data_IF_290109117801
#
_entry.id   IF_290109117801
#
_cell.length_a   1.000
_cell.length_b   1.000
_cell.length_c   1.000
_cell.angle_alpha   90.00
_cell.angle_beta   90.00
_cell.angle_gamma   90.00
#
_symmetry.space_group_name_H-M   'P 1'
#
loop_
_entity.id
_entity.type
_entity.pdbx_description
1 polymer ?
#
# COMPACT_ATOMS: atom_id res chain seq x y z
N UNK A 1 57.65 2.85 -3.95
CA UNK A 1 57.45 2.91 -3.03
C UNK A 1 56.75 4.06 -2.84
N UNK A 2 56.88 5.39 -3.51
CA UNK A 2 56.42 6.53 -3.38
C UNK A 2 54.41 6.31 -4.36
N UNK A 3 54.65 5.25 -5.34
CA UNK A 3 53.41 5.29 -6.60
C UNK A 3 52.41 4.47 -4.93
N UNK A 4 52.81 3.63 -4.40
CA UNK A 4 52.19 2.89 -3.87
C UNK A 4 51.56 3.74 -2.00
N UNK A 5 52.08 4.61 -1.99
CA UNK A 5 51.49 5.90 -0.78
C UNK A 5 50.49 6.53 -1.55
N UNK A 6 50.85 6.90 -2.72
CA UNK A 6 49.53 7.55 -3.68
C UNK A 6 48.84 6.68 -3.45
N UNK A 7 48.47 5.67 -3.91
CA UNK A 7 47.69 4.46 -3.83
C UNK A 7 47.24 4.74 -3.00
N UNK A 8 47.29 4.55 -1.71
CA UNK A 8 46.47 4.40 -0.52
C UNK A 8 45.96 5.52 -0.34
N UNK A 9 46.42 6.91 -0.55
CA UNK A 9 46.03 8.34 -0.28
C UNK A 9 44.61 8.39 -1.39
N UNK A 10 44.67 7.71 -2.76
CA UNK A 10 43.47 7.95 -3.14
C UNK A 10 42.58 7.02 -2.82
N UNK A 11 42.81 6.11 -2.45
CA UNK A 11 41.46 5.15 -1.61
C UNK A 11 41.20 5.77 -0.79
N UNK A 12 42.17 6.53 0.65
CA UNK A 12 41.32 7.03 1.53
C UNK A 12 40.61 8.33 1.25
N UNK A 13 41.09 8.81 0.49
CA UNK A 13 39.61 9.98 -0.16
C UNK A 13 38.41 9.31 -0.83
N UNK A 14 38.28 8.19 -1.74
CA UNK A 14 37.50 7.64 -1.85
C UNK A 14 36.85 7.52 -0.84
N UNK A 15 37.24 6.64 0.02
CA UNK A 15 36.93 6.25 1.46
C UNK A 15 35.70 7.77 2.12
N UNK A 16 36.41 8.51 2.59
CA UNK A 16 35.92 9.81 2.90
C UNK A 16 34.68 10.40 2.01
N UNK A 17 34.99 10.56 0.27
CA UNK A 17 34.00 10.92 -0.42
C UNK A 17 32.28 10.04 -0.07
N UNK A 18 32.51 8.97 -0.31
CA UNK A 18 31.42 7.96 0.04
C UNK A 18 30.80 7.50 1.37
N UNK A 19 31.61 7.80 2.14
CA UNK A 19 31.11 8.03 3.87
C UNK A 19 30.42 9.57 3.75
N UNK A 20 30.97 10.70 3.20
CA UNK A 20 30.39 12.06 2.98
C UNK A 20 29.03 12.30 2.44
N UNK A 21 28.81 11.24 0.85
CA UNK A 21 28.11 10.78 0.32
C UNK A 21 26.91 9.93 1.20
N UNK A 22 26.97 9.02 1.71
CA UNK A 22 26.36 8.10 2.75
C UNK A 22 25.38 9.43 3.91
N UNK A 23 26.64 9.70 4.60
CA UNK A 23 25.77 10.53 5.60
C UNK A 23 24.84 11.63 5.22
N UNK A 24 25.00 12.16 3.55
CA UNK A 24 24.29 13.22 3.20
C UNK A 24 22.93 12.45 2.83
N UNK A 25 22.89 11.11 2.67
CA UNK A 25 21.60 10.43 1.99
C UNK A 25 20.99 9.86 3.38
N UNK A 26 21.74 9.91 4.27
CA UNK A 26 20.82 9.60 5.32
C UNK A 26 20.43 10.60 6.14
N UNK A 27 20.98 11.72 5.86
CA UNK A 27 20.12 13.40 6.92
C UNK A 27 19.04 13.13 5.95
N UNK A 28 19.18 13.04 4.58
CA UNK A 28 17.72 13.40 3.49
C UNK A 28 16.61 12.66 3.99
N UNK A 29 17.18 11.09 4.33
CA UNK A 29 16.02 10.14 4.92
C UNK A 29 15.06 10.36 6.06
N UNK A 30 16.22 10.95 6.87
CA UNK A 30 15.76 11.42 8.09
C UNK A 30 14.49 12.66 8.11
N UNK A 31 14.95 13.90 7.54
CA UNK A 31 14.56 14.85 7.41
C UNK A 31 12.68 14.01 6.62
N UNK A 32 12.99 13.08 5.39
CA UNK A 32 11.83 12.82 5.06
C UNK A 32 10.86 12.12 5.69
N UNK A 33 11.42 10.93 6.90
CA UNK A 33 10.71 10.40 8.09
C UNK A 33 10.22 11.50 9.19
N UNK A 34 11.04 12.66 9.12
CA UNK A 34 10.18 13.71 10.55
C UNK A 34 8.96 14.23 9.26
N UNK A 35 9.18 14.34 8.37
CA UNK A 35 7.66 14.95 7.34
C UNK A 35 6.71 13.71 7.39
N UNK A 36 6.71 12.85 7.00
CA UNK A 36 5.73 11.64 7.39
C UNK A 36 5.29 11.62 8.72
N UNK A 37 5.96 11.59 9.41
CA UNK A 37 5.58 11.64 11.03
C UNK A 37 4.51 12.77 11.58
N UNK A 38 4.94 14.17 10.95
CA UNK A 38 4.45 15.26 11.16
C UNK A 38 2.87 15.36 10.38
N UNK A 39 2.88 14.70 9.19
CA UNK A 39 1.46 14.31 8.36
C UNK A 39 0.73 13.50 9.25
N UNK A 40 1.11 12.36 9.70
CA UNK A 40 0.53 11.33 9.88
C UNK A 40 0.05 11.84 11.28
N UNK A 41 0.69 12.63 12.29
CA UNK A 41 0.21 13.26 13.14
C UNK A 41 -1.09 14.09 13.38
N UNK A 42 -1.02 14.47 12.32
CA UNK A 42 -1.98 15.89 11.17
C UNK A 42 -3.82 14.90 10.75
N UNK A 43 -3.18 13.90 10.33
CA UNK A 43 -3.81 12.90 10.24
C UNK A 43 -4.49 12.32 11.24
N UNK A 44 -3.81 11.96 12.24
CA UNK A 44 -4.84 11.27 13.52
C UNK A 44 -5.38 11.97 14.09
N UNK A 45 -4.81 13.22 14.38
CA UNK A 45 -5.52 14.22 15.02
C UNK A 45 -7.02 14.65 14.56
N UNK A 46 -6.53 14.77 13.03
CA UNK A 46 -7.94 15.17 12.22
C UNK A 46 -9.30 14.23 11.88
N UNK A 47 -8.91 12.26 12.31
CA UNK A 47 -9.85 11.15 12.66
C UNK A 47 -9.83 11.51 13.88
N UNK A 48 -9.43 12.17 14.88
CA UNK A 48 -9.91 11.56 16.31
C UNK A 48 -11.18 12.21 16.35
N UNK A 49 -12.47 13.05 15.67
CA UNK A 49 -13.75 13.38 16.18
C UNK A 49 -14.11 12.15 15.14
N UNK A 50 -13.39 11.62 13.97
CA UNK A 50 -14.63 10.28 13.51
C UNK A 50 -14.00 9.14 14.45
N UNK A 51 -13.50 8.98 15.44
CA UNK A 51 -12.98 8.05 16.17
C UNK A 51 -13.86 7.80 17.30
N UNK A 52 -13.76 8.93 17.73
CA UNK A 52 -14.86 9.33 18.41
C UNK A 52 -16.51 9.36 18.02
N UNK A 53 -16.98 9.55 17.26
CA UNK A 53 -18.20 9.64 16.36
C UNK A 53 -18.72 7.77 16.37
N UNK A 54 -17.49 7.09 15.93
CA UNK A 54 -17.53 5.60 15.37
C UNK A 54 -17.52 5.02 16.64
N UNK A 55 -16.71 5.23 17.54
CA UNK A 55 -16.80 4.88 19.39
C UNK A 55 -17.47 5.05 19.71
N UNK A 56 -18.89 4.28 19.46
CA UNK A 56 -19.72 4.58 20.35
C UNK A 56 -19.82 3.03 21.19
N UNK A 57 -19.46 3.40 22.70
CA UNK A 57 -19.19 2.97 23.36
C UNK A 57 -20.19 1.67 23.26
N UNK A 58 -20.15 0.23 22.72
CA UNK A 58 -21.06 -0.81 23.10
C UNK A 58 -21.27 -1.02 24.41
N UNK A 59 -22.63 -0.79 24.59
CA UNK A 59 -23.70 -1.15 25.65
C UNK A 59 -23.32 -2.19 26.21
N UNK A 60 -21.92 -3.00 26.09
CA UNK A 60 -21.94 -4.39 26.89
C UNK A 60 -20.90 -4.02 27.77
N UNK A 61 -20.49 -2.90 28.27
CA UNK A 61 -19.80 -2.95 29.43
C UNK A 61 -20.46 -2.19 30.64
N UNK A 62 -21.84 -2.13 30.56
CA UNK A 62 -22.31 -1.96 31.78
C UNK A 62 -22.74 -2.95 33.21
N UNK A 63 -21.98 -3.76 32.90
CA UNK A 63 -21.60 -5.00 33.89
C UNK A 63 -20.74 -4.56 34.48
N UNK A 64 -20.24 -3.61 34.97
CA UNK A 64 -19.11 -3.84 36.08
C UNK A 64 -18.77 -2.68 36.99
N UNK A 65 -20.25 -1.49 37.04
CA UNK A 65 -20.36 -0.60 37.96
C UNK A 65 -21.15 -1.50 39.12
N UNK A 66 -20.28 -2.14 40.27
CA UNK A 66 -20.25 -1.92 41.32
C UNK A 66 -18.78 -2.06 42.18
N UNK A 67 -17.98 -1.57 42.18
CA UNK A 67 -16.31 -1.04 43.24
C UNK A 67 -16.38 0.21 43.28
N UNK A 68 -17.58 1.14 43.50
CA UNK A 68 -16.82 2.50 44.30
C UNK A 68 -16.27 2.01 45.79
N UNK A 69 -15.09 2.46 46.06
CA UNK A 69 -15.07 3.48 47.21
C UNK A 69 -13.60 3.32 47.55
N UNK A 70 -12.72 4.65 47.68
CA UNK A 70 -11.56 4.97 47.27
C UNK A 70 -10.71 4.68 48.98
N UNK A 71 -9.80 5.03 48.59
CA UNK A 71 -8.78 5.95 50.18
C UNK A 71 -7.36 5.32 49.87
N UNK A 72 -6.30 6.45 49.40
CA UNK A 72 -4.86 7.15 50.11
C UNK A 72 -3.88 5.81 50.07
N UNK A 73 -2.48 6.30 49.61
CA UNK A 73 -1.29 6.34 50.07
C UNK A 73 -0.22 5.49 49.56
N UNK A 74 0.42 6.23 48.87
CA UNK A 74 1.89 6.11 48.35
C UNK A 74 2.64 4.96 49.29
N UNK A 75 3.65 4.58 48.57
CA UNK A 75 4.90 3.83 49.36
C UNK A 75 4.64 2.27 49.67
N UNK A 76 5.46 1.65 49.05
CA UNK A 76 6.69 0.72 49.57
C UNK A 76 7.03 -0.56 48.24
N UNK A 77 8.07 -0.52 48.00
CA UNK A 77 9.06 -1.36 47.33
C UNK A 77 8.70 -3.03 48.16
N UNK A 78 8.56 -4.18 47.72
CA UNK A 78 9.08 -5.64 48.27
C UNK A 78 8.46 -6.60 47.60
N UNK A 79 9.89 -7.06 46.81
CA UNK A 79 10.26 -8.75 46.98
C UNK A 79 8.89 -9.56 46.93
N UNK A 80 9.33 -10.24 45.72
CA UNK A 80 9.35 -11.91 45.96
C UNK A 80 7.86 -12.94 46.32
N UNK A 81 8.21 -14.16 45.30
CA UNK A 81 7.75 -15.21 45.27
C UNK A 81 6.17 -15.72 45.59
N UNK A 82 5.95 -15.98 44.50
CA UNK A 82 5.50 -17.75 44.79
C UNK A 82 5.32 -17.86 42.91
N UNK A 83 6.04 -18.68 42.85
CA UNK A 83 6.07 -20.04 42.17
C UNK A 83 4.84 -21.30 42.07
N UNK A 84 4.02 -21.18 40.93
CA UNK A 84 3.64 -22.08 40.60
C UNK A 84 4.05 -22.77 38.67
N UNK A 85 4.70 -23.68 39.22
CA UNK A 85 4.93 -24.68 38.15
C UNK A 85 4.07 -25.55 37.44
N UNK A 86 3.57 -25.82 36.40
CA UNK A 86 2.97 -26.56 35.66
C UNK A 86 3.81 -27.09 34.49
N UNK A 87 4.40 -27.50 34.36
CA UNK A 87 5.33 -28.06 32.99
C UNK A 87 4.37 -28.97 32.64
N UNK A 88 4.44 -28.95 31.19
CA UNK A 88 4.60 -30.24 30.50
C UNK A 88 4.04 -29.60 28.56
N UNK A 89 5.45 -29.70 28.04
CA UNK A 89 5.70 -29.91 27.05
C UNK A 89 5.10 -29.62 25.76
N UNK A 90 5.45 -28.70 25.18
CA UNK A 90 5.86 -29.41 23.50
C UNK A 90 6.48 -28.29 22.30
N UNK A 91 7.25 -28.65 21.66
CA UNK A 91 7.68 -27.78 20.10
C UNK A 91 7.96 -26.89 20.22
N UNK A 92 9.69 -26.26 20.22
CA UNK A 92 10.59 -25.78 19.71
C UNK A 92 10.08 -25.61 18.02
N UNK A 93 9.08 -24.84 17.69
CA UNK A 93 9.35 -24.19 16.11
C UNK A 93 10.83 -23.93 15.57
N UNK A 94 11.97 -24.91 15.10
CA UNK A 94 12.98 -23.59 14.22
C UNK A 94 11.64 -23.59 12.71
N UNK A 95 11.76 -22.71 13.00
CA UNK A 95 11.37 -21.78 11.87
C UNK A 95 12.58 -21.85 10.73
N UNK A 96 12.73 -22.74 9.61
CA UNK A 96 13.93 -23.32 8.69
C UNK A 96 13.33 -22.44 7.42
N UNK A 97 13.39 -21.24 7.18
CA UNK A 97 12.99 -20.85 6.20
C UNK A 97 13.22 -21.45 5.06
N UNK A 98 12.03 -22.29 3.76
CA UNK A 98 12.48 -22.81 3.07
C UNK A 98 13.70 -22.21 2.03
N UNK A 99 14.68 -23.51 1.88
CA UNK A 99 15.83 -22.50 0.58
C UNK A 99 15.25 -22.38 -0.45
N UNK A 100 15.70 -20.98 -1.39
CA UNK A 100 14.90 -20.58 -2.17
C UNK A 100 16.01 -21.24 -3.53
N UNK A 101 14.75 -22.01 -4.52
CA UNK A 101 15.67 -22.62 -5.22
C UNK A 101 16.22 -22.41 -6.47
N UNK A 102 15.86 -20.71 -6.29
CA UNK A 102 15.98 -20.36 -7.50
C UNK A 102 17.43 -19.29 -6.90
N UNK A 103 17.77 -19.42 -6.60
CA UNK A 103 18.90 -18.56 -5.95
C UNK A 103 20.39 -19.57 -6.01
N UNK A 104 21.18 -19.73 -6.74
CA UNK A 104 22.04 -20.12 -6.89
C UNK A 104 23.14 -19.35 -6.09
N UNK A 105 23.54 -19.62 -5.12
CA UNK A 105 24.83 -18.44 -4.45
C UNK A 105 26.10 -17.98 -5.33
N UNK A 106 25.91 -17.69 -6.25
CA UNK A 106 26.93 -17.59 -7.72
C UNK A 106 25.80 -16.44 -8.03
N UNK A 107 24.86 -16.11 -7.93
CA UNK A 107 23.73 -14.72 -8.53
C UNK A 107 24.33 -13.88 -7.74
N UNK A 108 24.23 -13.63 -6.82
CA UNK A 108 23.73 -12.98 -5.45
C UNK A 108 24.72 -11.74 -5.67
N UNK A 109 25.90 -11.73 -6.40
CA UNK A 109 26.86 -10.57 -6.44
C UNK A 109 26.21 -9.66 -7.72
N UNK A 110 25.54 -9.87 -8.69
CA UNK A 110 25.58 -9.01 -9.62
C UNK A 110 24.41 -8.25 -9.46
N UNK A 111 23.22 -8.97 -9.38
CA UNK A 111 22.04 -8.14 -8.46
C UNK A 111 22.22 -6.53 -7.93
N UNK A 112 23.23 -6.80 -6.97
CA UNK A 112 23.54 -5.51 -6.01
C UNK A 112 24.06 -4.03 -7.26
N UNK A 113 24.85 -4.95 -8.35
CA UNK A 113 24.96 -3.43 -8.89
C UNK A 113 23.97 -2.91 -9.80
N UNK A 114 23.15 -3.44 -10.46
CA UNK A 114 21.90 -2.87 -11.20
C UNK A 114 21.21 -2.19 -10.41
N UNK A 115 21.00 -2.39 -9.44
CA UNK A 115 19.49 -1.73 -8.33
C UNK A 115 20.22 -0.43 -7.74
N UNK A 116 21.33 -0.26 -7.86
CA UNK A 116 21.57 1.41 -6.65
C UNK A 116 22.08 2.21 -8.26
N UNK A 117 23.30 1.79 -9.50
CA UNK A 117 23.03 2.44 -10.47
C UNK A 117 21.83 2.78 -11.16
N UNK A 118 19.98 2.46 -11.28
CA UNK A 118 19.49 3.12 -11.87
C UNK A 118 18.66 3.84 -10.82
N UNK A 119 18.83 3.83 -9.92
CA UNK A 119 18.39 5.38 -8.93
C UNK A 119 18.59 6.68 -9.16
N UNK A 120 19.71 6.80 -9.61
CA UNK A 120 20.26 7.59 -10.27
C UNK A 120 19.73 8.53 -11.60
N UNK A 121 19.35 7.51 -12.43
CA UNK A 121 18.81 7.81 -13.15
C UNK A 121 17.15 8.64 -13.55
N UNK A 122 16.51 8.34 -12.21
CA UNK A 122 15.17 8.53 -11.68
C UNK A 122 14.54 9.77 -11.24
N UNK A 123 16.10 10.73 -10.92
CA UNK A 123 15.71 11.68 -9.86
C UNK A 123 16.04 13.29 -10.50
N UNK A 124 15.60 12.92 -11.80
CA UNK A 124 16.31 14.23 -12.98
C UNK A 124 15.52 14.53 -13.59
N UNK A 125 14.29 14.14 -13.12
CA UNK A 125 12.92 14.97 -14.59
C UNK A 125 11.97 15.80 -13.52
N UNK A 126 12.40 16.76 -12.47
CA UNK A 126 11.44 18.02 -12.06
C UNK A 126 12.57 18.80 -11.53
N UNK A 127 13.07 19.48 -12.30
CA UNK A 127 13.20 21.06 -11.95
C UNK A 127 13.17 21.84 -13.53
N UNK A 128 11.82 22.80 -13.82
CA UNK A 128 11.68 23.86 -14.31
C UNK A 128 10.75 24.65 -13.22
N UNK A 129 11.69 25.35 -13.00
CA UNK A 129 11.59 27.15 -12.50
C UNK A 129 9.95 27.30 -12.31
N UNK A 130 10.44 27.77 -10.76
CA UNK A 130 9.66 28.56 -9.98
C UNK A 130 9.18 30.09 -10.69
N UNK A 131 8.54 30.80 -10.78
CA UNK A 131 8.03 32.09 -10.34
C UNK A 131 6.31 32.26 -9.30
N UNK A 132 6.51 32.78 -8.52
CA UNK A 132 6.45 34.31 -7.82
C UNK A 132 4.67 33.93 -7.47
N UNK A 133 4.33 34.08 -6.54
CA UNK A 133 3.04 34.91 -6.05
C UNK A 133 2.21 35.84 -6.90
N UNK A 134 0.53 35.52 -6.61
CA UNK A 134 -0.62 36.45 -6.58
C UNK A 134 -1.74 36.08 -6.10
N UNK A 135 -2.08 36.84 -4.96
CA UNK A 135 -3.24 36.70 -4.07
C UNK A 135 -4.74 36.79 -5.65
N UNK A 136 -5.41 35.86 -5.41
CA UNK A 136 -7.00 35.62 -5.92
C UNK A 136 -8.09 34.87 -5.14
N UNK A 137 -9.35 34.94 -5.47
CA UNK A 137 -10.36 34.97 -4.36
C UNK A 137 -10.51 33.24 -4.29
N UNK A 138 -11.51 33.23 -3.57
CA UNK A 138 -12.18 32.26 -3.26
C UNK A 138 -13.08 31.97 -4.66
N UNK A 139 -12.72 31.07 -5.32
CA UNK A 139 -13.67 30.15 -6.60
C UNK A 139 -13.84 29.05 -6.50
N UNK A 140 -15.19 28.29 -6.06
CA UNK A 140 -16.52 27.45 -6.71
C UNK A 140 -15.47 26.03 -6.50
N UNK A 141 -16.53 25.26 -5.87
CA UNK A 141 -16.05 23.68 -5.79
C UNK A 141 -15.87 23.51 -7.29
N UNK A 142 -14.98 22.96 -8.38
CA UNK A 142 -15.02 22.34 -9.85
C UNK A 142 -14.66 21.15 -9.35
N UNK A 143 -15.82 20.17 -9.00
CA UNK A 143 -16.15 18.82 -9.48
C UNK A 143 -15.10 18.45 -10.27
N UNK A 144 -14.19 17.28 -9.61
CA UNK A 144 -13.27 16.50 -10.49
C UNK A 144 -14.28 15.48 -11.56
N UNK A 145 -14.13 16.23 -12.72
CA UNK A 145 -14.50 15.95 -14.34
C UNK A 145 -13.67 14.71 -14.15
N UNK A 146 -14.20 13.48 -13.96
CA UNK A 146 -13.49 12.08 -14.57
C UNK A 146 -13.33 12.79 -15.95
N UNK A 147 -11.87 12.05 -16.37
CA UNK A 147 -11.71 12.55 -17.80
C UNK A 147 -12.35 11.22 -18.69
N UNK A 148 -13.65 11.78 -19.25
CA UNK A 148 -13.90 10.00 -20.36
C UNK A 148 -13.12 10.31 -21.42
N UNK A 149 -12.08 9.50 -21.32
CA UNK A 149 -11.36 9.03 -22.60
C UNK A 149 -12.76 8.32 -23.49
N UNK A 150 -13.35 8.80 -24.24
CA UNK A 150 -14.47 8.54 -25.28
C UNK A 150 -13.36 8.28 -26.38
N UNK A 151 -13.32 6.70 -26.71
CA UNK A 151 -12.50 6.62 -27.87
C UNK A 151 -11.18 6.32 -28.10
N UNK A 152 -10.84 5.00 -28.17
CA UNK A 152 -9.83 4.42 -28.45
C UNK A 152 -10.73 2.79 -29.06
N UNK A 153 -10.80 2.90 -30.00
CA UNK A 153 -11.23 1.69 -30.65
C UNK A 153 -10.15 0.67 -30.58
N UNK A 154 -9.91 0.17 -29.23
CA UNK A 154 -8.52 -0.92 -29.32
C UNK A 154 -9.37 -2.47 -28.69
N UNK A 155 -8.72 -3.12 -29.63
CA UNK A 155 -9.62 -4.64 -29.46
C UNK A 155 -9.65 -5.16 -28.33
N UNK A 156 -11.07 -5.27 -28.24
CA UNK A 156 -11.53 -6.54 -26.93
C UNK A 156 -11.18 -7.85 -27.29
N UNK A 157 -9.93 -8.28 -26.25
CA UNK A 157 -9.51 -9.32 -25.76
C UNK A 157 -10.43 -10.41 -25.30
N UNK A 158 -10.50 -11.75 -25.89
CA UNK A 158 -11.00 -12.58 -25.38
C UNK A 158 -10.66 -13.18 -23.90
N UNK A 159 -12.06 -13.47 -22.84
CA UNK A 159 -11.16 -13.51 -21.49
C UNK A 159 -10.46 -14.38 -21.09
N UNK A 160 -9.53 -14.01 -20.64
CA UNK A 160 -8.45 -14.99 -20.37
C UNK A 160 -8.40 -15.15 -18.40
N UNK A 161 -8.78 -16.12 -17.83
CA UNK A 161 -8.66 -15.88 -16.85
C UNK A 161 -6.77 -15.92 -16.32
N UNK A 162 -5.76 -16.28 -16.84
CA UNK A 162 -4.66 -16.71 -16.19
C UNK A 162 -4.17 -14.99 -16.45
N UNK A 163 -4.79 -14.03 -16.78
CA UNK A 163 -4.17 -12.72 -16.93
C UNK A 163 -4.61 -11.71 -15.83
N UNK A 164 -5.79 -12.62 -15.52
CA UNK A 164 -6.58 -11.92 -14.04
C UNK A 164 -5.77 -11.87 -13.01
N UNK A 165 -5.57 -11.09 -11.73
CA UNK A 165 -4.38 -11.10 -10.37
C UNK A 165 -5.21 -12.03 -9.78
N UNK A 166 -3.79 -12.94 -9.06
CA UNK A 166 -4.31 -14.56 -8.39
C UNK A 166 -5.23 -14.68 -7.43
N UNK A 167 -5.57 -13.36 -7.10
CA UNK A 167 -6.54 -13.22 -6.01
C UNK A 167 -8.64 -13.16 -6.69
N UNK A 168 -8.64 -13.36 -8.21
CA UNK A 168 -9.27 -12.66 -9.06
C UNK A 168 -9.38 -13.95 -9.65
N UNK A 169 -8.47 -15.15 -9.84
CA UNK A 169 -8.73 -16.31 -10.55
C UNK A 169 -9.58 -17.35 -10.75
N UNK A 170 -9.74 -17.38 -9.44
CA UNK A 170 -10.67 -18.47 -8.61
C UNK A 170 -12.18 -18.08 -7.99
N UNK A 171 -12.41 -16.87 -8.04
CA UNK A 171 -13.73 -16.03 -7.70
C UNK A 171 -14.67 -16.04 -9.10
N UNK A 172 -15.24 -17.32 -8.60
CA UNK A 172 -16.78 -17.10 -9.79
C UNK A 172 -17.69 -16.24 -9.97
N UNK A 173 -17.47 -15.11 -9.33
CA UNK A 173 -18.00 -13.87 -9.09
C UNK A 173 -17.91 -13.13 -10.24
N UNK A 174 -16.39 -12.79 -11.04
CA UNK A 174 -15.99 -12.49 -11.95
C UNK A 174 -16.53 -12.99 -13.33
N UNK A 175 -16.50 -14.46 -13.39
CA UNK A 175 -16.91 -15.10 -14.57
C UNK A 175 -18.54 -14.79 -14.91
N UNK A 176 -19.11 -14.81 -13.70
CA UNK A 176 -20.60 -14.20 -14.07
C UNK A 176 -21.00 -13.24 -14.36
N UNK A 177 -20.70 -11.84 -14.11
CA UNK A 177 -20.59 -10.72 -14.48
C UNK A 177 -20.09 -10.91 -15.82
N UNK A 178 -19.00 -11.25 -16.39
CA UNK A 178 -18.68 -11.34 -17.91
C UNK A 178 -19.18 -12.24 -18.60
N UNK A 179 -20.36 -13.43 -18.19
CA UNK A 179 -21.16 -13.91 -18.95
C UNK A 179 -22.25 -12.85 -18.93
N UNK A 180 -22.41 -12.04 -18.24
CA UNK A 180 -24.04 -11.62 -18.37
C UNK A 180 -23.80 -10.54 -19.38
N UNK A 181 -22.51 -9.65 -18.90
CA UNK A 181 -22.26 -8.67 -19.89
C UNK A 181 -22.04 -9.23 -21.44
N UNK A 182 -21.56 -10.34 -21.50
CA UNK A 182 -21.58 -11.10 -22.87
C UNK A 182 -22.88 -11.99 -23.34
N UNK A 183 -23.35 -12.19 -22.57
CA UNK A 183 -24.33 -12.15 -23.38
C UNK A 183 -25.96 -10.94 -23.62
N UNK A 184 -25.67 -10.32 -23.30
CA UNK A 184 -26.46 -8.85 -23.43
C UNK A 184 -25.81 -7.81 -24.45
N UNK A 185 -25.97 -7.14 -25.42
CA UNK A 185 -25.89 -6.20 -26.07
C UNK A 185 -25.70 -4.90 -25.45
N UNK A 186 -25.17 -4.24 -24.40
CA UNK A 186 -25.23 -3.56 -23.98
C UNK A 186 -25.39 -3.47 -22.36
N UNK A 187 -25.04 -4.21 -21.26
CA UNK A 187 -25.66 -3.92 -20.24
C UNK A 187 -25.00 -2.62 -19.55
N UNK A 188 -26.21 -1.96 -18.35
CA UNK A 188 -25.43 -0.90 -17.44
C UNK A 188 -25.03 -1.80 -16.52
N UNK A 189 -24.74 -0.63 -15.50
CA UNK A 189 -24.15 -1.09 -14.33
C UNK A 189 -25.43 -1.62 -13.23
N UNK A 190 -26.65 -1.74 -13.78
CA UNK A 190 -27.68 -1.52 -12.65
C UNK A 190 -28.19 -2.54 -13.39
N UNK A 191 -27.73 -3.34 -14.43
CA UNK A 191 -28.54 -4.25 -15.07
C UNK A 191 -27.29 -5.51 -14.63
N UNK A 192 -26.78 -5.37 -14.62
CA UNK A 192 -25.14 -6.34 -13.89
C UNK A 192 -25.81 -6.49 -12.56
N UNK A 193 -26.45 -5.77 -11.81
CA UNK A 193 -26.40 -5.61 -10.30
C UNK A 193 -27.96 -6.17 -10.12
N UNK A 194 -29.07 -6.62 -11.15
CA UNK A 194 -30.15 -7.27 -11.13
C UNK A 194 -29.91 -8.28 -11.77
N UNK A 195 -29.18 -8.64 -13.06
CA UNK A 195 -28.65 -10.29 -13.38
C UNK A 195 -27.89 -10.69 -12.24
N UNK A 196 -27.07 -10.51 -11.65
CA UNK A 196 -25.92 -10.86 -10.52
C UNK A 196 -26.46 -10.38 -8.97
N UNK A 197 -27.68 -10.57 -8.47
CA UNK A 197 -28.21 -10.23 -6.93
C UNK A 197 -26.85 -10.72 -5.45
N UNK A 198 -26.37 -11.69 -6.02
CA UNK A 198 -25.71 -12.02 -5.34
C UNK A 198 -23.96 -11.86 -5.04
N UNK A 199 -23.67 -10.87 -5.99
CA UNK A 199 -22.73 -9.73 -5.25
C UNK A 199 -22.94 -8.50 -5.29
N UNK A 200 -22.63 -8.26 -4.04
CA UNK A 200 -23.07 -6.64 -3.75
C UNK A 200 -22.14 -5.92 -4.98
N UNK A 201 -22.85 -4.52 -4.81
CA UNK A 201 -22.87 -3.70 -6.13
C UNK A 201 -21.34 -3.11 -5.97
N UNK A 202 -20.58 -3.17 -4.81
CA UNK A 202 -18.90 -2.74 -4.53
C UNK A 202 -18.29 -3.31 -5.48
N UNK A 203 -18.46 -4.86 -5.25
CA UNK A 203 -17.76 -5.70 -5.73
C UNK A 203 -18.36 -5.96 -7.55
N UNK A 204 -19.34 -5.83 -7.96
CA UNK A 204 -19.60 -5.89 -9.22
C UNK A 204 -18.38 -4.36 -10.04
N UNK A 205 -18.34 -2.96 -9.20
CA UNK A 205 -18.18 -2.47 -9.89
C UNK A 205 -16.19 -2.56 -10.05
N UNK A 206 -15.65 -3.51 -9.00
CA UNK A 206 -14.30 -3.60 -9.16
C UNK A 206 -14.26 -5.00 -10.09
N UNK A 207 -14.83 -5.70 -10.35
CA UNK A 207 -14.89 -6.36 -11.81
C UNK A 207 -15.39 -5.88 -12.44
N UNK A 208 -16.29 -5.01 -12.75
CA UNK A 208 -16.42 -4.22 -14.10
C UNK A 208 -14.83 -3.35 -14.54
N UNK A 209 -14.69 -2.43 -13.89
CA UNK A 209 -13.59 -1.59 -13.22
C UNK A 209 -11.93 -2.71 -14.07
N UNK A 210 -12.12 -3.85 -13.46
CA UNK A 210 -10.76 -4.65 -13.76
C UNK A 210 -11.63 -5.85 -14.85
N UNK A 211 -12.60 -5.61 -15.67
CA UNK A 211 -12.59 -6.18 -17.23
C UNK A 211 -12.62 -5.08 -17.48
N UNK A 212 -12.49 -4.09 -17.95
CA UNK A 212 -12.20 -2.73 -18.86
C UNK A 212 -10.86 -2.47 -18.84
N UNK A 213 -10.04 -2.55 -17.26
CA UNK A 213 -8.86 -2.22 -17.56
C UNK A 213 -7.51 -3.53 -18.08
N UNK A 214 -8.67 -4.49 -18.37
CA UNK A 214 -7.83 -5.71 -18.92
C UNK A 214 -8.53 -5.86 -20.31
N UNK A 215 -9.71 -4.71 -20.77
CA UNK A 215 -9.71 -5.04 -22.21
C UNK A 215 -10.12 -6.27 -22.60
N UNK A 216 -11.15 -6.69 -21.69
CA UNK A 216 -11.76 -7.77 -21.67
C UNK A 216 -13.38 -7.40 -22.09
N UNK A 217 -13.63 -6.41 -21.53
CA UNK A 217 -15.24 -5.55 -21.84
C UNK A 217 -14.56 -4.46 -22.36
N UNK A 218 -15.73 -3.54 -23.42
CA UNK A 218 -15.48 -2.07 -23.61
C UNK A 218 -16.77 -1.16 -23.00
N UNK A 219 -16.31 0.12 -23.09
CA UNK A 219 -16.95 0.69 -22.30
C UNK A 219 -17.71 1.61 -23.44
N UNK A 220 -19.19 1.65 -23.25
CA UNK A 220 -19.89 3.20 -25.11
C UNK A 220 -20.92 3.67 -24.24
N UNK A 221 -20.71 4.21 -24.04
CA UNK A 221 -21.59 6.05 -22.75
C UNK A 221 -21.82 5.31 -21.44
N UNK A 222 -22.89 4.74 -20.84
CA UNK A 222 -23.74 4.35 -19.74
C UNK A 222 -23.13 2.58 -19.97
N UNK A 223 -23.27 2.16 -21.29
CA UNK A 223 -23.19 0.18 -21.30
C UNK A 223 -21.87 -0.06 -21.56
N UNK A 224 -21.64 -1.60 -20.95
CA UNK A 224 -20.73 -2.70 -21.20
C UNK A 224 -20.75 -3.61 -22.75
N UNK A 225 -19.88 -3.61 -23.27
CA UNK A 225 -20.04 -4.85 -24.47
C UNK A 225 -18.62 -5.86 -24.48
N UNK A 226 -18.94 -7.14 -24.98
CA UNK A 226 -17.50 -7.62 -25.20
C UNK A 226 -17.33 -7.70 -26.52
N UNK A 227 -16.14 -8.04 -27.37
CA UNK A 227 -16.06 -8.33 -28.74
C UNK A 227 -17.22 -9.20 -29.57
#
# INVERSE_FOLDING_TARGET
MIEEEEEIIHIMEEIDCTFSSINRTLRKMKEVVERIEKENKLIINNLSPWQRFFCIESTEDVINEYADLPTHKDISESCADNTYVLDESSMSMKFSSPRNPFVDSASSETLNRTFLGNLEARFNWSNAENTSSSIVPVVEEREFEFQDESESSDAILPFNPSMLPPAFRTDEGIFMVYRYIAGCSGATIEDICRGVPMLGRERIQIFVDMLLRKRFIGKRGASFRTS
#
